data_IF_096785446467
#
_entry.id   IF_096785446467
#
_cell.length_a   1.000
_cell.length_b   1.000
_cell.length_c   1.000
_cell.angle_alpha   90.00
_cell.angle_beta   90.00
_cell.angle_gamma   90.00
#
_symmetry.space_group_name_H-M   'P 1'
#
loop_
_entity.id
_entity.type
_entity.pdbx_description
1 polymer ?
#
# COMPACT_ATOMS: atom_id res chain seq x y z
N UNK A 1 4.59 20.31 -43.47
CA UNK A 1 3.16 19.96 -42.74
C UNK A 1 2.61 18.62 -42.60
N UNK A 2 3.51 18.35 -40.70
CA UNK A 2 3.21 17.28 -40.21
C UNK A 2 1.81 17.10 -39.91
N UNK A 3 1.03 15.58 -40.82
CA UNK A 3 -0.27 15.60 -40.22
C UNK A 3 -0.20 14.18 -38.61
N UNK A 4 -0.37 15.42 -37.63
CA UNK A 4 -0.32 14.67 -36.33
C UNK A 4 -2.17 13.98 -36.58
N UNK A 5 -1.87 12.67 -37.52
CA UNK A 5 -3.11 12.13 -36.65
C UNK A 5 -3.00 11.33 -35.23
N UNK A 6 -3.99 12.26 -34.51
CA UNK A 6 -4.39 11.50 -33.04
C UNK A 6 -5.04 10.99 -33.26
N UNK A 7 -5.13 9.44 -32.97
CA UNK A 7 -5.98 8.56 -33.40
C UNK A 7 -7.64 8.78 -32.91
N UNK A 8 -8.46 8.35 -33.47
CA UNK A 8 -9.87 8.98 -33.36
C UNK A 8 -10.36 8.06 -31.79
N UNK A 9 -9.59 7.16 -31.85
CA UNK A 9 -9.47 6.34 -30.06
C UNK A 9 -9.08 7.26 -29.34
N UNK A 10 -7.71 8.00 -29.43
CA UNK A 10 -7.18 8.80 -28.14
C UNK A 10 -8.51 10.28 -28.00
N UNK A 11 -8.81 10.84 -29.22
CA UNK A 11 -9.76 11.48 -29.29
C UNK A 11 -11.45 11.20 -28.43
N UNK A 12 -11.87 10.21 -28.46
CA UNK A 12 -12.98 10.15 -27.97
C UNK A 12 -12.45 9.29 -26.61
N UNK A 13 -11.70 8.94 -26.54
CA UNK A 13 -11.06 8.44 -24.96
C UNK A 13 -11.31 9.95 -24.23
N UNK A 14 -10.45 10.94 -24.82
CA UNK A 14 -10.08 12.36 -23.94
C UNK A 14 -11.63 13.07 -23.77
N UNK A 15 -12.96 13.10 -25.10
CA UNK A 15 -14.35 13.27 -24.74
C UNK A 15 -14.69 12.22 -23.59
N UNK A 16 -14.56 11.30 -23.41
CA UNK A 16 -15.15 9.80 -22.65
C UNK A 16 -14.39 10.58 -20.88
N UNK A 17 -13.18 10.89 -20.93
CA UNK A 17 -12.99 11.04 -19.43
C UNK A 17 -13.20 12.57 -18.51
N UNK A 18 -14.78 12.41 -18.47
CA UNK A 18 -15.64 13.18 -17.50
C UNK A 18 -14.78 13.58 -16.33
N UNK A 19 -13.96 12.79 -15.75
CA UNK A 19 -13.06 13.09 -14.51
C UNK A 19 -11.74 13.97 -14.83
N UNK A 20 -11.22 14.62 -16.04
CA UNK A 20 -10.47 15.52 -16.16
C UNK A 20 -11.16 17.03 -15.88
N UNK A 21 -12.41 16.60 -15.99
CA UNK A 21 -12.73 17.89 -15.50
C UNK A 21 -12.50 18.95 -14.12
N UNK A 22 -12.51 18.21 -13.00
CA UNK A 22 -11.22 18.60 -12.09
C UNK A 22 -10.14 18.20 -11.97
N UNK A 23 -9.06 19.56 -12.02
CA UNK A 23 -7.82 18.77 -12.13
C UNK A 23 -7.68 18.29 -10.54
N UNK A 24 -6.69 17.29 -10.79
CA UNK A 24 -6.19 16.35 -9.42
C UNK A 24 -5.63 17.65 -8.38
N UNK A 25 -5.96 17.27 -7.04
CA UNK A 25 -5.71 18.37 -6.14
C UNK A 25 -4.37 18.03 -5.19
N UNK A 26 -3.64 18.79 -5.65
CA UNK A 26 -2.15 18.67 -5.02
C UNK A 26 -1.85 18.83 -3.38
N UNK A 27 -1.09 17.93 -3.16
CA UNK A 27 -0.83 18.25 -0.88
C UNK A 27 0.55 18.84 -1.68
N UNK A 28 0.47 19.99 -1.26
CA UNK A 28 1.68 21.20 -1.12
C UNK A 28 2.08 21.44 0.32
N UNK A 29 3.08 21.29 0.72
CA UNK A 29 3.74 21.27 2.16
C UNK A 29 5.22 22.65 1.85
N UNK A 30 5.09 23.78 2.21
CA UNK A 30 5.64 24.31 1.18
C UNK A 30 6.58 23.85 -0.06
N UNK A 31 8.01 23.68 -0.15
CA UNK A 31 8.28 23.13 -1.22
C UNK A 31 8.44 21.72 -1.68
N UNK A 32 7.60 20.87 -0.97
CA UNK A 32 7.39 19.28 -1.08
C UNK A 32 6.17 19.42 -1.77
N UNK A 33 5.92 18.87 -2.48
CA UNK A 33 4.59 18.32 -3.58
C UNK A 33 4.46 16.70 -3.39
N UNK A 34 3.53 16.62 -2.82
CA UNK A 34 2.66 15.19 -2.34
C UNK A 34 1.97 14.56 -2.69
N UNK A 35 2.04 13.51 -3.39
CA UNK A 35 0.80 12.50 -3.47
C UNK A 35 1.17 11.08 -2.62
N UNK A 36 0.20 10.68 -1.55
CA UNK A 36 0.18 10.33 -0.37
C UNK A 36 -0.55 9.04 -0.72
N UNK A 37 -1.03 7.90 -0.25
CA UNK A 37 -1.29 6.97 -0.06
C UNK A 37 -2.83 6.99 0.77
N UNK A 38 -3.92 6.48 0.92
CA UNK A 38 -5.41 6.57 1.57
C UNK A 38 -4.87 6.06 2.84
N UNK A 39 -3.80 5.54 3.27
CA UNK A 39 -3.12 5.04 4.46
C UNK A 39 -2.36 6.48 4.89
N UNK A 40 -1.98 6.85 4.45
CA UNK A 40 -1.78 8.75 5.04
C UNK A 40 0.00 8.32 5.47
N UNK A 41 0.86 7.45 4.72
CA UNK A 41 2.09 7.13 5.07
C UNK A 41 2.99 8.41 5.52
N UNK A 42 3.00 8.98 4.60
CA UNK A 42 3.79 10.27 4.45
C UNK A 42 3.50 11.64 5.32
N UNK A 43 1.70 11.84 5.44
CA UNK A 43 1.45 13.08 6.35
C UNK A 43 1.65 12.14 8.17
N UNK A 44 1.61 10.69 7.97
CA UNK A 44 1.91 10.29 9.24
C UNK A 44 3.20 10.49 9.91
N UNK A 45 4.51 10.23 8.45
CA UNK A 45 6.13 10.51 8.60
C UNK A 45 6.73 12.11 8.86
N UNK A 46 5.73 12.74 8.41
CA UNK A 46 6.19 14.11 8.53
C UNK A 46 5.63 14.74 9.41
N UNK A 47 4.43 14.12 10.60
CA UNK A 47 3.86 14.34 11.92
C UNK A 47 4.83 13.99 12.94
N UNK A 48 5.24 12.74 12.93
CA UNK A 48 5.98 12.23 13.89
C UNK A 48 7.61 12.85 14.12
N UNK A 49 7.86 13.48 12.78
CA UNK A 49 9.05 14.01 12.44
C UNK A 49 8.68 15.81 12.91
N UNK A 50 8.13 16.14 13.76
CA UNK A 50 7.21 17.57 13.59
C UNK A 50 7.68 18.91 12.09
N UNK A 51 7.52 18.13 10.96
CA UNK A 51 7.36 18.70 9.85
C UNK A 51 6.61 18.80 9.18
N UNK A 52 5.16 18.46 9.65
CA UNK A 52 3.92 18.46 9.04
C UNK A 52 2.76 19.64 9.37
N UNK A 53 3.21 20.81 8.17
CA UNK A 53 2.06 21.75 8.37
C UNK A 53 1.14 21.62 7.50
N UNK A 54 -0.15 21.90 7.61
CA UNK A 54 -1.89 21.45 7.16
C UNK A 54 -1.51 22.08 5.64
N UNK A 55 -1.56 21.02 4.77
CA UNK A 55 -1.13 21.26 3.62
C UNK A 55 -1.67 22.20 2.72
N UNK A 56 -1.16 23.14 2.23
CA UNK A 56 -2.13 23.95 1.13
C UNK A 56 -2.44 23.41 0.34
N UNK A 57 -3.77 23.31 -0.09
CA UNK A 57 -4.92 23.17 -2.18
C UNK A 57 -4.62 23.73 -3.01
N UNK A 58 -3.56 23.84 -3.69
CA UNK A 58 -3.27 24.10 -4.62
C UNK A 58 -4.67 24.07 -5.85
N UNK A 59 -5.01 25.01 -6.28
CA UNK A 59 -5.91 25.06 -7.59
C UNK A 59 -4.71 25.53 -8.85
N UNK A 60 -4.80 24.79 -9.94
CA UNK A 60 -3.71 25.18 -10.98
C UNK A 60 -4.49 26.39 -11.83
N UNK A 61 -3.43 27.25 -12.03
CA UNK A 61 -4.43 27.94 -13.26
C UNK A 61 -4.83 27.01 -14.38
N UNK A 62 -6.10 27.35 -14.94
CA UNK A 62 -6.53 26.44 -15.76
C UNK A 62 -5.88 26.74 -17.23
N UNK A 63 -5.11 27.67 -17.36
CA UNK A 63 -4.86 27.99 -19.10
C UNK A 63 -3.54 28.07 -19.41
N UNK A 64 -2.72 27.69 -18.41
CA UNK A 64 -1.03 26.79 -18.59
C UNK A 64 -1.35 25.71 -18.81
N UNK A 65 -2.03 25.25 -18.12
CA UNK A 65 -2.55 23.62 -18.41
C UNK A 65 -3.04 23.24 -20.06
N UNK A 66 -3.90 23.82 -20.46
CA UNK A 66 -4.06 23.49 -21.90
C UNK A 66 -2.97 23.62 -22.76
N UNK A 67 -2.19 24.56 -22.89
CA UNK A 67 -1.12 24.80 -24.01
C UNK A 67 -0.20 23.83 -23.41
N UNK A 68 0.08 23.94 -22.08
CA UNK A 68 1.33 22.14 -22.29
C UNK A 68 0.58 20.81 -22.40
N UNK A 69 -0.95 20.72 -22.46
CA UNK A 69 -0.97 19.38 -22.77
C UNK A 69 -1.42 19.24 -24.72
N UNK A 70 -1.36 20.23 -24.93
CA UNK A 70 -1.32 20.62 -26.85
C UNK A 70 -0.25 19.92 -27.35
N UNK A 71 1.02 20.65 -26.59
CA UNK A 71 2.04 20.42 -27.36
C UNK A 71 2.42 18.82 -26.28
N UNK A 72 2.29 18.22 -25.24
CA UNK A 72 2.74 16.51 -24.81
C UNK A 72 1.44 15.79 -25.92
N UNK A 73 0.33 16.26 -26.67
CA UNK A 73 -0.41 15.39 -27.47
C UNK A 73 0.60 14.22 -28.28
N UNK A 74 1.66 14.81 -28.72
CA UNK A 74 2.23 14.19 -30.00
C UNK A 74 3.10 12.92 -28.99
N UNK A 75 3.22 13.42 -27.92
CA UNK A 75 4.65 12.56 -26.91
C UNK A 75 3.96 11.39 -26.08
N UNK A 76 2.76 12.00 -25.54
CA UNK A 76 1.66 10.94 -26.20
C UNK A 76 0.98 9.63 -26.38
N UNK A 77 0.87 10.34 -27.37
CA UNK A 77 0.47 9.38 -28.91
C UNK A 77 1.86 8.37 -28.92
N UNK A 78 2.81 8.26 -28.63
CA UNK A 78 4.06 7.62 -28.71
C UNK A 78 3.93 7.05 -28.00
N UNK A 79 4.13 6.93 -26.76
CA UNK A 79 4.29 6.53 -25.36
C UNK A 79 3.08 5.34 -25.40
N UNK A 80 1.66 6.40 -25.68
CA UNK A 80 0.76 5.06 -25.75
C UNK A 80 0.70 4.31 -27.00
N UNK A 81 1.47 4.29 -28.15
CA UNK A 81 1.83 3.26 -29.02
C UNK A 81 3.04 2.49 -28.82
N UNK A 82 3.91 3.02 -28.01
CA UNK A 82 5.14 2.11 -27.70
C UNK A 82 4.39 1.26 -26.23
N UNK A 83 2.99 1.51 -25.39
CA UNK A 83 2.44 0.54 -24.10
C UNK A 83 1.68 -0.42 -24.61
N UNK A 84 1.65 0.09 -26.30
CA UNK A 84 0.60 -1.39 -26.24
C UNK A 84 -0.73 -1.97 -25.67
N UNK A 85 -1.13 -1.41 -25.07
CA UNK A 85 -2.34 -1.66 -23.98
C UNK A 85 -3.41 -2.66 -25.11
N UNK A 86 -3.51 -3.68 -24.26
CA UNK A 86 -4.31 -4.76 -24.59
C UNK A 86 -5.59 -4.77 -24.34
N UNK A 87 -6.22 -3.83 -23.04
CA UNK A 87 -7.29 -4.36 -23.20
C UNK A 87 -7.85 -3.03 -22.69
N UNK A 88 -9.20 -2.59 -22.37
CA UNK A 88 -9.74 -1.05 -22.33
C UNK A 88 -9.36 -0.33 -21.05
N UNK A 89 -9.59 -1.66 -19.99
CA UNK A 89 -8.70 -0.74 -18.64
C UNK A 89 -6.94 -0.32 -18.41
N UNK A 90 -6.34 -0.90 -19.86
CA UNK A 90 -4.89 -0.95 -19.44
C UNK A 90 -5.08 0.92 -20.57
N UNK A 91 -5.50 0.73 -21.78
CA UNK A 91 -6.02 1.57 -22.02
C UNK A 91 -6.23 3.29 -21.44
N UNK A 92 -7.38 3.13 -20.68
CA UNK A 92 -7.84 3.71 -19.31
C UNK A 92 -6.66 4.22 -18.28
N UNK A 93 -5.89 3.07 -17.66
CA UNK A 93 -4.37 3.52 -17.06
C UNK A 93 -3.70 4.41 -17.83
N UNK A 94 -3.05 3.64 -18.73
CA UNK A 94 -1.83 4.56 -19.87
C UNK A 94 -2.67 6.48 -20.13
N UNK A 95 -4.00 6.53 -20.39
CA UNK A 95 -4.36 7.61 -20.46
C UNK A 95 -4.49 8.58 -19.32
N UNK A 96 -5.07 7.59 -17.80
CA UNK A 96 -4.49 8.51 -17.01
C UNK A 96 -3.43 8.86 -16.48
N UNK A 97 -2.43 8.05 -16.06
CA UNK A 97 -0.85 8.23 -16.53
C UNK A 97 -0.57 9.42 -17.07
N UNK A 98 -0.72 9.40 -18.68
CA UNK A 98 -0.38 10.25 -19.54
C UNK A 98 -0.24 11.81 -18.91
N UNK A 99 -1.87 12.05 -18.52
CA UNK A 99 -3.17 12.99 -18.31
C UNK A 99 -2.29 13.51 -17.08
N UNK A 100 -2.05 12.44 -16.10
CA UNK A 100 -1.11 13.12 -14.93
C UNK A 100 0.34 13.86 -15.01
N UNK A 101 0.62 13.18 -15.74
CA UNK A 101 2.08 13.53 -16.25
C UNK A 101 2.35 15.08 -16.84
N UNK A 102 1.25 15.35 -17.85
CA UNK A 102 1.18 17.04 -18.34
C UNK A 102 0.99 17.87 -16.92
N UNK A 103 -0.12 16.87 -16.22
CA UNK A 103 -0.72 18.59 -15.02
C UNK A 103 0.95 18.11 -14.04
N UNK A 104 1.32 16.99 -13.81
CA UNK A 104 2.01 17.36 -12.88
C UNK A 104 3.72 18.26 -13.33
N UNK A 105 3.39 17.87 -14.27
CA UNK A 105 4.91 18.76 -15.23
C UNK A 105 4.72 20.47 -15.49
N UNK A 106 3.11 20.66 -15.57
CA UNK A 106 2.63 21.90 -15.78
C UNK A 106 2.46 22.57 -14.13
N UNK A 107 2.14 21.86 -13.30
CA UNK A 107 2.68 22.35 -11.49
C UNK A 107 4.06 22.59 -11.93
N UNK A 108 4.57 21.86 -11.61
CA UNK A 108 6.34 21.49 -11.30
C UNK A 108 6.83 23.19 -11.92
N UNK A 109 6.71 23.25 -13.56
CA UNK A 109 6.95 24.43 -14.03
C UNK A 109 6.44 25.75 -14.06
N UNK A 110 5.02 25.86 -13.31
CA UNK A 110 4.97 27.38 -12.64
C UNK A 110 5.45 27.32 -11.36
N UNK A 111 6.01 26.39 -10.38
CA UNK A 111 6.01 26.48 -9.14
C UNK A 111 7.14 25.64 -8.42
N UNK A 112 8.54 25.63 -9.05
CA UNK A 112 9.38 24.48 -8.81
C UNK A 112 9.35 23.64 -7.21
N UNK A 113 8.89 22.40 -7.18
CA UNK A 113 9.17 21.91 -5.94
C UNK A 113 10.91 21.47 -5.61
N UNK A 114 11.32 21.57 -4.37
CA UNK A 114 12.33 21.21 -4.17
C UNK A 114 12.72 19.68 -4.05
N UNK A 115 11.61 18.78 -3.63
CA UNK A 115 11.62 17.39 -3.80
C UNK A 115 10.14 17.14 -4.04
N UNK A 116 9.97 15.95 -4.96
CA UNK A 116 8.82 14.83 -5.33
C UNK A 116 8.97 14.40 -4.26
N UNK A 117 7.44 14.05 -3.30
CA UNK A 117 7.75 13.00 -2.29
C UNK A 117 6.11 12.42 -2.66
N UNK A 118 6.42 10.64 -2.59
CA UNK A 118 5.17 10.04 -3.40
C UNK A 118 5.03 8.41 -2.41
N UNK A 119 4.02 8.08 -2.45
CA UNK A 119 3.76 6.75 -2.38
C UNK A 119 3.86 5.48 -3.36
N UNK A 120 4.78 4.68 -3.13
CA UNK A 120 5.10 3.71 -4.10
C UNK A 120 3.70 2.72 -4.18
N UNK A 121 3.37 2.68 -5.55
CA UNK A 121 1.85 2.18 -5.77
C UNK A 121 1.48 2.04 -7.90
N UNK A 122 1.16 1.28 -7.64
CA UNK A 122 0.77 1.33 -9.51
C UNK A 122 0.03 2.13 -9.90
N UNK A 123 -0.08 3.16 -8.88
CA UNK A 123 -1.41 4.69 -9.03
C UNK A 123 -0.81 4.79 -10.37
N UNK A 124 -1.44 5.47 -11.20
CA UNK A 124 -1.16 6.49 -12.65
C UNK A 124 -0.39 7.91 -11.64
N UNK A 125 -1.04 8.41 -11.09
CA UNK A 125 -0.99 9.81 -10.40
C UNK A 125 0.38 9.80 -10.12
N UNK A 126 0.88 8.53 -9.32
CA UNK A 126 1.79 8.69 -8.66
C UNK A 126 2.71 8.20 -9.55
N UNK A 127 2.80 7.26 -10.12
CA UNK A 127 3.47 7.36 -11.09
C UNK A 127 3.85 8.51 -12.38
N UNK A 128 2.96 9.51 -12.62
CA UNK A 128 2.73 10.35 -13.05
C UNK A 128 3.95 11.40 -12.71
N UNK A 129 3.71 11.17 -11.26
CA UNK A 129 4.38 12.67 -10.24
C UNK A 129 5.44 12.29 -10.26
N UNK A 130 6.19 10.90 -10.06
CA UNK A 130 7.76 10.63 -10.23
C UNK A 130 8.57 10.59 -11.23
N UNK A 131 7.94 10.19 -12.38
CA UNK A 131 8.30 10.67 -14.11
C UNK A 131 8.46 11.79 -14.21
N UNK A 132 7.13 12.83 -13.91
CA UNK A 132 7.88 14.50 -14.18
C UNK A 132 8.53 15.39 -13.49
N UNK A 133 8.45 14.45 -11.89
CA UNK A 133 9.79 15.30 -11.39
C UNK A 133 11.44 15.08 -11.52
N UNK A 134 11.28 13.39 -11.73
CA UNK A 134 12.69 13.32 -12.53
C UNK A 134 12.92 13.18 -13.50
N UNK A 135 11.85 13.36 -14.85
CA UNK A 135 12.67 14.48 -15.62
C UNK A 135 13.07 15.89 -15.73
N UNK A 136 12.43 16.82 -14.92
CA UNK A 136 12.65 18.39 -14.45
C UNK A 136 13.91 18.07 -13.50
N UNK A 137 14.87 16.69 -12.86
CA UNK A 137 15.65 17.01 -11.83
C UNK A 137 15.30 17.52 -10.62
N UNK A 138 14.29 16.93 -10.28
CA UNK A 138 13.25 16.93 -8.97
C UNK A 138 13.67 16.15 -8.51
N UNK A 139 14.48 16.13 -7.31
CA UNK A 139 14.45 14.88 -6.19
C UNK A 139 13.45 13.66 -6.11
N UNK A 140 13.34 12.72 -6.12
CA UNK A 140 12.11 11.77 -5.78
C UNK A 140 12.42 11.02 -4.27
N UNK A 141 11.43 11.32 -3.64
CA UNK A 141 11.38 10.66 -2.43
C UNK A 141 10.43 9.69 -2.29
N UNK A 142 10.38 7.98 -2.22
CA UNK A 142 9.25 7.13 -2.21
C UNK A 142 9.23 6.74 -1.00
N UNK A 143 7.78 6.76 -0.65
CA UNK A 143 7.63 5.86 0.81
C UNK A 143 6.81 4.28 0.11
N UNK A 144 7.82 3.45 0.59
CA UNK A 144 7.15 2.40 0.44
C UNK A 144 6.51 1.84 1.64
N UNK A 145 4.44 1.21 0.57
CA UNK A 145 3.65 1.23 1.32
C UNK A 145 2.82 -0.63 1.95
N UNK A 146 3.88 -1.40 0.77
CA UNK A 146 3.69 -2.84 1.11
C UNK A 146 5.03 -2.84 1.38
N UNK A 147 4.55 -3.91 2.74
CA UNK A 147 6.13 -4.54 4.50
C UNK A 147 6.68 -5.33 3.07
N UNK A 148 6.69 -5.96 2.14
CA UNK A 148 6.94 -7.10 2.19
C UNK A 148 7.92 -7.78 0.82
N UNK A 149 7.25 -7.13 -0.57
CA UNK A 149 8.11 -7.05 -1.66
C UNK A 149 8.83 -6.21 -2.22
N UNK A 150 9.93 -6.67 -2.76
CA UNK A 150 10.84 -5.95 -3.34
C UNK A 150 10.25 -6.09 -4.75
N UNK A 151 9.83 -5.10 -4.59
CA UNK A 151 8.93 -4.19 -6.37
C UNK A 151 9.88 -4.44 -7.35
N UNK A 152 9.75 -4.39 -8.88
CA UNK A 152 10.65 -4.23 -9.79
C UNK A 152 11.26 -2.38 -9.79
N UNK A 153 11.94 -2.44 -9.85
CA UNK A 153 13.03 -0.73 -9.71
C UNK A 153 11.10 -0.07 -10.37
N UNK A 154 11.66 1.30 -9.67
CA UNK A 154 10.39 2.35 -9.90
C UNK A 154 10.80 2.47 -11.32
N UNK A 155 9.86 2.69 -12.59
CA UNK A 155 10.22 3.11 -14.14
C UNK A 155 10.51 4.70 -13.73
N UNK A 156 11.40 5.21 -12.78
CA UNK A 156 11.76 6.59 -12.79
C UNK A 156 12.76 6.76 -12.17
N UNK A 157 14.16 7.51 -11.92
CA UNK A 157 14.61 7.28 -11.11
C UNK A 157 14.55 7.72 -9.76
N UNK A 158 14.71 7.06 -8.70
CA UNK A 158 14.23 7.71 -7.43
C UNK A 158 16.08 8.38 -6.56
N UNK A 159 15.63 8.92 -5.79
CA UNK A 159 17.06 9.59 -5.26
C UNK A 159 16.91 9.14 -3.58
N UNK A 160 15.82 8.42 -3.13
CA UNK A 160 15.78 8.07 -1.56
C UNK A 160 14.31 7.16 -1.17
N UNK A 161 14.21 6.27 -0.16
CA UNK A 161 13.54 5.52 -0.18
C UNK A 161 13.30 5.24 1.32
N UNK A 162 11.83 5.74 2.12
CA UNK A 162 11.95 4.94 3.27
C UNK A 162 10.62 3.78 3.30
N UNK A 163 11.68 2.57 3.49
CA UNK A 163 10.98 1.40 3.93
C UNK A 163 10.58 1.06 4.77
N UNK A 164 10.00 -0.41 5.03
CA UNK A 164 9.41 -1.17 6.18
C UNK A 164 10.71 -1.43 6.99
N UNK A 165 11.36 -2.43 5.96
CA UNK A 165 12.37 -3.30 6.51
C UNK A 165 13.70 -3.36 5.87
N UNK A 166 14.74 -4.12 6.82
CA UNK A 166 16.22 -3.98 6.65
C UNK A 166 16.07 -4.28 4.64
N UNK A 167 15.54 -5.64 4.62
CA UNK A 167 15.38 -6.09 3.18
C UNK A 167 14.89 -5.06 2.09
N UNK A 168 13.87 -4.94 2.37
CA UNK A 168 13.50 -2.99 1.50
C UNK A 168 14.75 -1.76 1.47
N UNK A 169 15.29 -1.91 2.53
CA UNK A 169 16.74 -1.26 2.78
C UNK A 169 17.83 -1.45 1.94
N UNK A 170 18.08 -2.45 1.94
CA UNK A 170 18.78 -3.12 1.14
C UNK A 170 19.20 -3.23 -0.15
N UNK A 171 17.39 -3.49 -0.80
CA UNK A 171 17.60 -4.00 -1.95
C UNK A 171 17.68 -2.37 -2.74
N UNK A 172 16.83 -1.69 -2.02
CA UNK A 172 17.20 0.16 -2.62
C UNK A 172 18.25 0.41 -2.00
N UNK A 173 19.77 -0.27 -1.31
CA UNK A 173 21.09 0.43 -1.42
C UNK A 173 21.67 -0.33 -2.91
N UNK A 174 21.01 -1.62 -2.73
CA UNK A 174 21.75 -2.30 -3.92
C UNK A 174 21.47 -1.94 -5.53
N UNK A 175 20.43 -0.93 -5.60
CA UNK A 175 19.84 -0.32 -6.66
C UNK A 175 20.79 1.27 -6.83
N UNK A 176 21.81 1.46 -5.77
CA UNK A 176 21.83 2.93 -5.88
C UNK A 176 21.38 3.91 -5.18
N UNK A 177 20.37 3.72 -4.33
CA UNK A 177 19.04 4.51 -3.83
C UNK A 177 19.19 5.03 -2.56
N UNK A 178 19.41 5.99 -1.76
CA UNK A 178 19.36 6.26 -0.46
C UNK A 178 18.23 5.87 0.10
N UNK A 179 18.20 4.73 1.39
CA UNK A 179 17.33 4.33 2.01
C UNK A 179 17.38 4.69 3.35
N UNK A 180 16.02 4.78 4.04
CA UNK A 180 16.12 4.53 5.77
C UNK A 180 14.66 3.86 5.95
N UNK A 181 14.59 3.26 7.25
CA UNK A 181 13.96 2.34 7.31
C UNK A 181 13.23 3.53 8.48
N UNK A 182 11.57 3.21 8.19
CA UNK A 182 10.78 3.66 8.66
C UNK A 182 10.31 3.11 9.98
N UNK A 183 10.33 3.92 11.08
CA UNK A 183 10.02 3.61 12.58
C UNK A 183 8.64 2.55 12.41
N UNK A 184 8.84 1.13 13.26
CA UNK A 184 7.07 0.38 13.25
C UNK A 184 7.25 0.32 14.28
N UNK A 185 6.51 0.53 15.30
CA UNK A 185 5.75 0.45 16.65
C UNK A 185 5.51 -1.29 16.77
N UNK A 186 6.53 -1.91 17.30
CA UNK A 186 5.79 -3.86 17.44
C UNK A 186 4.88 -3.79 18.83
N UNK A 187 3.96 -4.58 18.90
CA UNK A 187 3.37 -4.62 20.09
C UNK A 187 4.24 -5.87 20.81
N UNK A 188 4.58 -6.25 21.80
CA UNK A 188 4.73 -7.99 22.49
C UNK A 188 3.40 -8.54 21.49
N UNK A 189 3.67 -10.12 20.90
CA UNK A 189 2.55 -10.98 20.89
C UNK A 189 1.87 -11.53 21.69
N UNK A 190 0.46 -11.42 21.88
CA UNK A 190 -0.26 -12.07 22.71
C UNK A 190 -0.21 -13.46 23.19
N UNK A 191 -0.41 -13.58 24.00
CA UNK A 191 -0.65 -15.16 24.88
C UNK A 191 -1.65 -15.28 24.10
N UNK A 192 -1.24 -16.81 23.76
CA UNK A 192 -1.98 -17.93 23.04
C UNK A 192 -2.69 -18.80 24.69
N UNK A 193 -4.62 -18.03 24.44
CA UNK A 193 -4.89 -18.67 25.75
C UNK A 193 -6.26 -19.65 24.51
N UNK A 194 -6.38 -21.15 25.10
CA UNK A 194 -7.31 -21.37 24.39
C UNK A 194 -8.54 -21.19 24.77
N UNK A 195 -9.11 -20.65 26.07
CA UNK A 195 -10.46 -19.84 26.43
C UNK A 195 -10.65 -18.68 25.16
N UNK A 196 -9.84 -17.73 24.99
CA UNK A 196 -10.19 -16.80 24.40
C UNK A 196 -9.94 -17.40 22.85
N UNK A 197 -9.27 -17.72 22.21
CA UNK A 197 -9.33 -18.27 21.33
C UNK A 197 -10.58 -19.00 20.84
N UNK A 198 -11.37 -19.78 21.94
CA UNK A 198 -12.52 -20.33 21.38
C UNK A 198 -14.07 -19.32 21.69
N UNK A 199 -13.85 -18.47 22.55
CA UNK A 199 -14.79 -17.49 23.11
C UNK A 199 -14.73 -15.98 22.52
N UNK A 200 -13.39 -15.74 22.19
CA UNK A 200 -12.92 -14.45 21.97
C UNK A 200 -12.90 -14.01 20.69
N UNK A 201 -12.58 -12.89 19.68
CA UNK A 201 -13.24 -12.61 18.47
C UNK A 201 -12.11 -13.09 17.88
N UNK A 202 -11.86 -13.82 17.08
CA UNK A 202 -11.42 -14.28 15.65
C UNK A 202 -11.21 -12.97 14.85
N UNK A 203 -10.16 -12.64 14.04
CA UNK A 203 -10.15 -12.26 13.07
C UNK A 203 -10.05 -13.07 11.47
N UNK A 204 -10.79 -12.27 10.72
CA UNK A 204 -10.23 -12.94 9.11
C UNK A 204 -9.67 -11.59 8.27
N UNK A 205 -8.76 -12.19 7.88
CA UNK A 205 -8.36 -10.80 6.56
C UNK A 205 -8.65 -11.35 5.26
N UNK A 206 -9.95 -11.13 4.56
CA UNK A 206 -9.15 -10.81 3.33
C UNK A 206 -8.97 -10.62 2.28
N UNK A 207 -8.38 -10.92 1.33
CA UNK A 207 -7.45 -10.48 -0.08
C UNK A 207 -9.28 -10.21 -1.08
N UNK A 208 -8.98 -9.20 -2.11
CA UNK A 208 -9.60 -8.72 -2.92
C UNK A 208 -9.81 -10.28 -4.12
N UNK A 209 -9.49 -10.89 -3.96
CA UNK A 209 -9.59 -12.04 -4.80
C UNK A 209 -10.21 -13.40 -4.01
N UNK A 210 -10.73 -13.40 -2.72
CA UNK A 210 -11.15 -14.47 -1.95
C UNK A 210 -12.54 -14.82 -2.50
N UNK A 211 -12.44 -16.82 -2.41
CA UNK A 211 -13.43 -17.84 -2.94
C UNK A 211 -14.02 -17.64 -2.38
N UNK A 212 -15.27 -17.15 -2.36
CA UNK A 212 -16.89 -16.96 -1.45
C UNK A 212 -16.77 -18.08 -1.36
N UNK A 213 -16.86 -19.07 -2.31
CA UNK A 213 -17.61 -20.62 -1.68
C UNK A 213 -16.72 -21.24 -0.96
N UNK A 214 -15.07 -21.28 -1.15
CA UNK A 214 -14.45 -22.07 -0.18
C UNK A 214 -14.22 -21.20 1.35
N UNK A 215 -14.79 -20.30 1.20
CA UNK A 215 -14.54 -19.35 2.30
C UNK A 215 -15.41 -19.23 3.65
N UNK A 216 -17.08 -19.75 2.58
CA UNK A 216 -18.05 -20.06 3.31
C UNK A 216 -17.82 -21.38 4.12
N UNK A 217 -17.75 -22.50 3.00
CA UNK A 217 -17.25 -23.63 3.57
C UNK A 217 -16.22 -23.87 4.80
N UNK A 218 -15.36 -23.46 4.77
CA UNK A 218 -14.23 -23.03 6.01
C UNK A 218 -14.83 -22.38 7.08
N UNK A 219 -15.58 -21.11 6.73
CA UNK A 219 -16.14 -20.78 8.22
C UNK A 219 -17.59 -21.39 9.07
N UNK A 220 -17.96 -22.46 8.06
CA UNK A 220 -18.94 -23.42 8.83
C UNK A 220 -18.07 -24.00 9.60
N UNK A 221 -16.98 -25.03 8.65
CA UNK A 221 -15.82 -26.04 9.55
C UNK A 221 -15.58 -25.49 10.89
N UNK A 222 -15.52 -23.96 10.50
CA UNK A 222 -14.60 -23.76 12.06
C UNK A 222 -15.51 -23.97 13.26
N UNK A 223 -16.82 -23.44 12.80
CA UNK A 223 -17.59 -23.46 14.12
C UNK A 223 -18.37 -25.41 14.31
N UNK A 224 -18.56 -26.06 13.19
CA UNK A 224 -18.62 -27.19 13.33
C UNK A 224 -17.59 -28.40 14.04
N UNK A 225 -16.30 -28.00 13.68
CA UNK A 225 -15.62 -29.23 13.94
C UNK A 225 -14.51 -28.25 15.24
N UNK A 226 -14.52 -27.02 15.36
CA UNK A 226 -13.84 -26.19 16.17
C UNK A 226 -14.49 -25.41 17.11
N UNK A 227 -15.93 -25.24 17.13
CA UNK A 227 -16.48 -24.15 17.88
C UNK A 227 -16.08 -22.59 18.36
N UNK A 228 -15.56 -22.57 17.07
CA UNK A 228 -15.41 -21.19 16.93
C UNK A 228 -16.46 -20.67 15.84
N UNK A 229 -16.63 -19.23 17.02
CA UNK A 229 -18.11 -18.91 16.82
C UNK A 229 -17.84 -17.47 16.51
N UNK A 230 -16.69 -16.54 16.94
CA UNK A 230 -16.81 -15.31 16.77
C UNK A 230 -16.24 -14.47 15.62
N UNK A 231 -16.38 -14.66 14.29
CA UNK A 231 -15.12 -14.75 12.99
C UNK A 231 -15.72 -13.30 12.81
N UNK A 232 -14.82 -12.41 12.59
CA UNK A 232 -14.95 -11.28 12.48
C UNK A 232 -14.10 -10.86 10.68
N UNK A 233 -14.98 -10.61 9.74
CA UNK A 233 -14.56 -10.78 8.66
C UNK A 233 -14.08 -9.47 8.20
N UNK A 234 -13.06 -9.10 8.28
CA UNK A 234 -12.57 -7.60 7.38
C UNK A 234 -12.24 -7.90 5.40
N UNK A 235 -13.15 -7.60 4.90
CA UNK A 235 -13.32 -7.77 3.76
C UNK A 235 -12.04 -6.58 2.79
N UNK A 236 -11.64 -7.30 1.64
CA UNK A 236 -10.64 -5.75 1.31
C UNK A 236 -11.76 -4.95 0.49
N UNK A 237 -11.38 -3.73 0.06
CA UNK A 237 -12.39 -2.59 -0.37
C UNK A 237 -12.75 -3.03 -1.78
N UNK A 238 -12.42 -4.08 -2.17
CA UNK A 238 -13.28 -4.60 -3.89
C UNK A 238 -13.49 -5.98 -4.11
N UNK A 239 -13.89 -6.61 -2.40
CA UNK A 239 -14.44 -7.96 -2.55
C UNK A 239 -16.06 -7.60 -3.14
N UNK A 240 -16.88 -6.81 -2.44
CA UNK A 240 -17.81 -6.82 -3.00
C UNK A 240 -18.73 -7.70 -1.71
N UNK A 241 -18.06 -7.88 -0.78
CA UNK A 241 -18.67 -8.85 0.17
C UNK A 241 -19.93 -7.84 1.05
N UNK A 242 -21.06 -8.88 1.51
CA UNK A 242 -21.86 -8.32 2.25
C UNK A 242 -22.31 -8.98 3.75
N UNK A 243 -23.11 -8.86 4.73
CA UNK A 243 -23.44 -9.59 5.94
C UNK A 243 -23.60 -10.96 5.20
N UNK A 244 -25.29 -10.65 4.53
CA UNK A 244 -25.87 -11.41 4.03
C UNK A 244 -25.06 -12.87 3.11
N UNK A 245 -23.92 -12.98 2.74
CA UNK A 245 -23.14 -13.45 2.13
C UNK A 245 -22.55 -14.83 3.32
N UNK A 246 -22.73 -14.19 4.81
CA UNK A 246 -21.77 -15.01 5.72
C UNK A 246 -22.54 -15.72 6.59
N UNK A 247 -21.77 -17.00 6.76
CA UNK A 247 -22.96 -17.64 7.95
C UNK A 247 -23.09 -16.92 9.54
N UNK A 248 -24.01 -17.15 10.47
CA UNK A 248 -24.22 -16.81 11.50
C UNK A 248 -23.02 -16.61 12.27
N UNK A 249 -21.95 -17.70 12.27
CA UNK A 249 -20.85 -16.96 13.05
C UNK A 249 -19.78 -16.54 12.84
N UNK A 250 -20.21 -15.68 11.55
CA UNK A 250 -19.24 -14.46 11.53
C UNK A 250 -19.88 -13.31 11.07
N UNK A 251 -19.37 -12.13 11.76
CA UNK A 251 -19.43 -10.42 11.25
C UNK A 251 -18.80 -9.81 10.17
N UNK A 252 -19.22 -9.23 9.45
CA UNK A 252 -18.45 -8.56 8.27
C UNK A 252 -18.37 -7.07 9.02
N UNK A 253 -17.07 -6.93 9.11
CA UNK A 253 -16.45 -5.88 9.77
C UNK A 253 -16.34 -4.19 8.25
N UNK A 254 -15.96 -3.38 8.71
CA UNK A 254 -16.26 -2.44 7.89
C UNK A 254 -14.37 -2.39 7.17
N UNK A 255 -14.55 -2.68 6.43
CA UNK A 255 -12.76 -2.41 5.20
C UNK A 255 -12.33 -0.80 5.41
N UNK A 256 -13.20 0.10 5.89
CA UNK A 256 -13.02 1.34 6.50
C UNK A 256 -12.74 1.96 7.74
N UNK A 257 -13.18 0.71 8.21
CA UNK A 257 -12.44 1.24 10.06
C UNK A 257 -10.58 0.87 9.76
N UNK A 258 -9.74 1.78 10.25
CA UNK A 258 -8.42 1.67 10.68
C UNK A 258 -8.21 0.27 11.29
N UNK A 259 -7.00 -0.23 10.32
CA UNK A 259 -6.63 -1.52 10.28
C UNK A 259 -5.88 -1.74 12.06
N UNK A 260 -5.37 -1.07 12.33
CA UNK A 260 -4.96 -1.16 14.26
C UNK A 260 -5.95 -1.35 15.04
N UNK A 261 -7.70 -0.28 15.03
CA UNK A 261 -8.52 -0.53 15.78
C UNK A 261 -8.80 -2.08 15.45
N UNK A 262 -8.88 -2.53 14.25
CA UNK A 262 -9.55 -3.54 14.06
C UNK A 262 -9.12 -4.95 14.92
N UNK A 263 -7.41 -4.27 14.62
CA UNK A 263 -6.23 -6.23 15.39
C UNK A 263 -6.51 -5.92 16.60
N UNK A 264 -6.65 -4.23 17.50
CA UNK A 264 -7.16 -4.42 18.63
C UNK A 264 -8.11 -5.31 19.21
N UNK A 265 -9.28 -5.36 18.06
CA UNK A 265 -10.51 -6.55 18.00
C UNK A 265 -10.57 -7.87 18.48
N UNK A 266 -9.43 -8.19 17.80
CA UNK A 266 -9.18 -9.83 17.80
C UNK A 266 -8.49 -10.11 18.58
N UNK A 267 -8.59 -11.24 18.91
CA UNK A 267 -7.17 -12.74 19.91
C UNK A 267 -6.55 -12.75 18.92
N UNK A 268 -6.74 -13.46 17.72
CA UNK A 268 -5.95 -13.75 16.63
C UNK A 268 -6.41 -13.29 15.16
N UNK A 269 -5.66 -14.03 14.17
CA UNK A 269 -5.69 -13.57 12.50
C UNK A 269 -5.54 -14.71 11.96
N UNK A 270 -7.39 -15.08 11.10
CA UNK A 270 -7.06 -16.26 10.18
C UNK A 270 -6.71 -15.10 9.19
N UNK A 271 -5.64 -15.53 7.94
CA UNK A 271 -5.38 -14.79 6.94
C UNK A 271 -5.39 -15.22 5.80
N UNK A 272 -5.40 -15.06 4.17
CA UNK A 272 -5.04 -16.09 3.25
C UNK A 272 -3.82 -14.74 3.01
N UNK A 273 -3.47 -14.85 1.84
CA UNK A 273 -2.07 -14.36 0.90
C UNK A 273 -2.66 -13.12 1.30
N UNK A 274 -1.99 -12.23 2.56
CA UNK A 274 -1.68 -10.95 2.05
C UNK A 274 -1.04 -9.81 3.31
N UNK A 275 -0.51 -9.11 2.63
CA UNK A 275 0.48 -8.14 3.50
C UNK A 275 0.04 -7.60 4.68
N UNK A 276 -1.30 -8.12 5.03
CA UNK A 276 -2.14 -7.69 6.36
C UNK A 276 -1.43 -8.33 7.29
N UNK A 277 -0.64 -9.64 7.22
CA UNK A 277 -0.18 -10.87 8.11
C UNK A 277 0.48 -9.94 9.08
N UNK A 278 1.38 -9.38 8.11
CA UNK A 278 2.73 -8.51 8.72
C UNK A 278 2.09 -7.51 9.88
N UNK A 279 1.38 -6.65 9.11
CA UNK A 279 0.38 -5.63 10.04
C UNK A 279 -0.39 -6.07 11.21
N UNK A 280 -0.80 -7.80 11.24
CA UNK A 280 -1.03 -8.31 12.21
C UNK A 280 -0.13 -8.81 13.50
N UNK A 281 0.91 -9.36 13.30
CA UNK A 281 2.24 -9.51 13.84
C UNK A 281 2.63 -8.74 14.72
N UNK A 282 2.92 -7.13 14.01
CA UNK A 282 3.34 -5.94 14.44
C UNK A 282 2.90 -5.47 15.63
N UNK A 283 0.95 -6.02 15.14
CA UNK A 283 0.37 -5.28 16.13
C UNK A 283 -0.01 -6.77 17.56
N UNK A 284 1.28 -7.57 17.83
CA UNK A 284 1.09 -8.32 18.55
C UNK A 284 0.16 -9.58 18.17
N UNK A 285 -0.76 -9.33 17.00
CA UNK A 285 -1.73 -10.39 16.99
C UNK A 285 -1.33 -11.90 16.04
N UNK A 286 -1.45 -12.91 16.95
CA UNK A 286 -0.81 -14.13 16.57
C UNK A 286 -1.93 -14.50 15.35
N UNK A 287 -1.04 -14.60 14.03
CA UNK A 287 -1.89 -15.27 12.59
C UNK A 287 -1.48 -16.80 12.56
N UNK A 288 -2.30 -17.57 11.80
CA UNK A 288 -2.22 -18.90 11.26
C UNK A 288 -2.90 -18.33 9.54
N UNK A 289 -1.74 -18.96 8.53
CA UNK A 289 -1.99 -19.11 7.13
C UNK A 289 -2.90 -19.88 7.03
N UNK A 290 -3.87 -20.10 6.34
CA UNK A 290 -4.55 -20.57 5.32
C UNK A 290 -5.05 -20.58 3.91
N UNK A 291 -4.07 -21.66 3.20
CA UNK A 291 -3.47 -21.77 1.61
C UNK A 291 -5.28 -21.58 1.07
N UNK A 292 -5.31 -21.49 0.00
CA UNK A 292 -6.46 -21.75 -1.08
C UNK A 292 -7.99 -21.56 -0.92
N UNK A 293 -8.15 -20.14 -0.14
CA UNK A 293 -8.92 -19.32 -0.06
C UNK A 293 -9.23 -18.35 -0.96
N UNK A 294 -8.30 -18.11 -1.61
CA UNK A 294 -8.42 -16.99 -2.67
C UNK A 294 -7.50 -17.95 -3.87
N UNK A 295 -7.42 -17.15 -5.23
CA UNK A 295 -6.62 -17.10 -6.36
C UNK A 295 -4.84 -17.13 -6.14
N UNK A 296 -4.45 -17.31 -5.55
CA UNK A 296 -3.01 -16.71 -4.71
C UNK A 296 -2.34 -18.15 -4.43
N UNK A 297 -2.17 -19.43 -4.56
CA UNK A 297 -1.51 -20.57 -4.27
C UNK A 297 -0.54 -20.56 -3.44
N UNK A 298 0.48 -19.40 -3.29
CA UNK A 298 1.34 -19.06 -2.84
C UNK A 298 1.07 -17.96 -1.79
N UNK A 299 1.78 -18.10 -0.52
CA UNK A 299 2.34 -17.08 0.74
C UNK A 299 3.28 -16.49 0.38
N UNK A 300 3.17 -15.19 -0.32
CA UNK A 300 3.92 -13.91 -1.33
C UNK A 300 5.11 -13.20 -0.20
N UNK A 301 4.67 -13.62 1.50
CA UNK A 301 5.07 -12.85 2.29
C UNK A 301 6.13 -13.47 2.62
N UNK A 302 6.44 -14.97 2.60
CA UNK A 302 7.55 -15.76 2.90
C UNK A 302 7.57 -15.96 4.30
N UNK A 303 6.36 -15.20 5.08
CA UNK A 303 6.37 -15.72 6.50
C UNK A 303 6.40 -17.07 7.00
N UNK A 304 5.40 -18.04 6.13
CA UNK A 304 5.22 -19.65 6.16
C UNK A 304 6.66 -19.83 6.28
N UNK A 305 7.37 -19.58 4.53
CA UNK A 305 8.71 -20.00 4.70
C UNK A 305 9.92 -19.87 5.49
N UNK A 306 9.51 -19.29 6.67
CA UNK A 306 10.65 -18.99 7.74
C UNK A 306 10.57 -19.48 8.98
N UNK A 307 8.94 -19.84 9.00
CA UNK A 307 8.47 -20.53 10.00
C UNK A 307 7.55 -19.26 11.37
N UNK A 308 7.43 -17.98 10.85
CA UNK A 308 7.18 -17.14 11.30
C UNK A 308 5.53 -17.09 12.21
N UNK A 309 5.24 -17.62 10.52
CA UNK A 309 3.88 -17.80 10.84
C UNK A 309 3.28 -19.31 10.54
N UNK A 310 1.99 -20.21 11.35
CA UNK A 310 1.71 -21.47 10.83
C UNK A 310 0.68 -21.66 9.80
N UNK A 311 0.69 -22.36 8.84
CA UNK A 311 -0.07 -23.07 8.40
C UNK A 311 -0.97 -24.27 8.53
N UNK A 312 -2.48 -23.84 8.60
CA UNK A 312 -3.27 -24.40 8.63
C UNK A 312 -3.65 -25.49 7.81
N UNK A 313 -3.66 -26.61 7.33
CA UNK A 313 -3.57 -27.48 6.19
C UNK A 313 -4.80 -28.52 6.67
N UNK A 314 -6.23 -29.50 5.84
CA UNK A 314 -7.01 -29.97 6.07
C UNK A 314 -8.03 -29.69 7.21
N UNK A 315 -8.09 -30.98 7.83
CA UNK A 315 -8.91 -30.70 9.35
C UNK A 315 -8.15 -30.40 10.31
N UNK A 316 -6.84 -29.99 10.30
CA UNK A 316 -6.60 -29.07 11.56
C UNK A 316 -6.88 -28.68 12.09
N UNK A 317 -7.03 -28.65 14.14
CA UNK A 317 -7.39 -27.76 14.98
C UNK A 317 -6.62 -26.69 14.76
N UNK A 318 -7.02 -25.27 14.95
CA UNK A 318 -6.83 -24.01 14.66
C UNK A 318 -5.79 -23.57 15.68
N UNK A 319 -6.37 -24.13 17.00
CA UNK A 319 -6.48 -23.73 18.52
C UNK A 319 -4.60 -24.51 18.56
N UNK A 320 -4.95 -25.93 18.15
CA UNK A 320 -3.80 -26.69 18.66
C UNK A 320 -2.94 -25.97 17.96
N UNK A 321 -2.40 -25.76 16.84
CA UNK A 321 -1.57 -25.58 15.71
C UNK A 321 -0.95 -24.29 16.17
N UNK A 322 -2.01 -22.61 16.67
CA UNK A 322 -1.46 -22.13 16.64
C UNK A 322 -0.35 -22.10 18.36
N UNK A 323 -0.76 -22.78 19.38
CA UNK A 323 -0.56 -22.96 20.88
C UNK A 323 0.93 -23.66 20.56
N UNK A 324 0.91 -24.60 19.75
CA UNK A 324 2.25 -25.56 19.45
C UNK A 324 3.21 -24.32 18.65
N UNK A 325 2.73 -23.67 17.87
CA UNK A 325 3.65 -22.75 16.79
C UNK A 325 4.17 -22.02 18.05
N UNK A 326 3.07 -20.84 18.46
CA UNK A 326 3.93 -19.89 19.29
C UNK A 326 4.16 -19.82 20.83
N UNK A 327 3.79 -21.00 21.23
CA UNK A 327 4.21 -21.60 22.37
C UNK A 327 5.63 -22.67 22.55
N UNK A 328 5.98 -23.04 21.56
CA UNK A 328 6.74 -24.50 21.23
C UNK A 328 8.08 -23.70 21.26
N UNK A 329 9.09 -24.91 21.54
CA UNK A 329 10.69 -24.75 21.73
C UNK A 329 11.06 -24.16 20.73
N UNK A 330 11.20 -23.07 20.21
CA UNK A 330 11.90 -22.72 18.61
C UNK A 330 10.97 -21.34 17.42
N UNK A 331 9.84 -20.72 18.29
CA UNK A 331 9.56 -19.30 18.32
C UNK A 331 10.30 -18.17 18.10
N UNK A 332 10.97 -17.87 17.68
CA UNK A 332 11.88 -16.74 17.45
C UNK A 332 11.35 -15.34 16.74
N UNK A 333 10.12 -14.82 18.09
CA UNK A 333 9.78 -13.16 17.30
C UNK A 333 10.86 -12.28 17.18
N UNK A 334 11.45 -12.77 17.42
CA UNK A 334 12.83 -11.69 17.35
C UNK A 334 13.35 -11.76 16.27
N UNK A 335 13.44 -12.68 15.31
CA UNK A 335 14.03 -12.92 14.10
C UNK A 335 13.16 -11.94 12.97
N UNK A 336 11.72 -12.22 13.74
CA UNK A 336 10.82 -11.23 12.80
C UNK A 336 11.30 -9.67 12.82
N UNK A 337 11.51 -9.10 14.03
CA UNK A 337 11.90 -8.16 14.52
C UNK A 337 12.50 -7.36 14.17
N UNK A 338 13.72 -7.87 14.37
CA UNK A 338 15.17 -7.67 13.27
C UNK A 338 14.64 -6.67 12.16
N UNK A 339 13.93 -7.54 11.25
CA UNK A 339 13.62 -7.30 10.01
C UNK A 339 13.00 -5.46 9.82
N UNK A 340 12.47 -4.89 11.49
CA UNK A 340 11.76 -3.60 11.52
C UNK A 340 12.33 -3.28 12.48
N UNK A 341 12.40 -2.05 12.62
CA UNK A 341 13.13 -0.43 13.74
C UNK A 341 12.07 -0.05 14.52
N UNK A 342 11.85 0.36 15.68
CA UNK A 342 10.83 1.29 16.11
C UNK A 342 12.18 2.91 16.52
N UNK A 343 13.23 2.63 16.14
CA UNK A 343 13.98 4.01 16.31
C UNK A 343 13.67 4.98 15.15
N UNK A 344 13.08 6.21 14.91
CA UNK A 344 12.58 7.18 14.07
C UNK A 344 14.02 7.65 13.33
N UNK A 345 15.09 7.75 13.73
CA UNK A 345 16.48 7.87 13.84
C UNK A 345 16.77 8.31 12.41
N UNK A 346 16.93 6.94 11.49
CA UNK A 346 17.41 7.01 10.06
C UNK A 346 16.08 7.66 8.98
N UNK A 347 14.55 7.37 9.81
CA UNK A 347 13.87 8.07 8.79
C UNK A 347 14.24 9.56 8.93
N UNK A 348 14.31 10.26 10.35
CA UNK A 348 14.79 11.83 10.53
C UNK A 348 15.69 12.23 9.84
N UNK A 349 16.85 11.55 9.73
CA UNK A 349 17.84 11.93 9.21
C UNK A 349 17.67 11.91 7.30
N UNK A 350 17.38 10.85 7.34
CA UNK A 350 16.85 11.20 5.62
C UNK A 350 15.74 12.64 5.74
N UNK A 351 14.68 12.56 6.29
CA UNK A 351 13.33 13.48 6.07
C UNK A 351 14.34 15.39 6.41
N UNK A 352 15.25 15.01 7.18
CA UNK A 352 16.20 16.59 6.89
C UNK A 352 17.16 16.82 5.82
N UNK A 353 17.38 15.63 5.17
CA UNK A 353 18.17 15.95 4.13
C UNK A 353 17.56 16.42 2.57
N UNK A 354 16.03 16.18 2.66
CA UNK A 354 15.17 16.20 1.88
C UNK A 354 14.48 17.43 1.72
N UNK A 355 13.95 17.79 3.48
CA UNK A 355 13.24 19.34 3.84
C UNK A 355 13.84 20.15 3.75
N UNK A 356 13.13 21.14 3.64
CA UNK A 356 14.07 22.63 3.67
C UNK A 356 13.71 22.67 5.28
N UNK A 357 15.54 23.49 6.04
CA UNK A 357 15.74 23.61 7.20
C UNK A 357 14.50 24.83 7.84
N UNK A 358 13.78 25.60 7.00
CA UNK A 358 12.89 26.62 7.26
C UNK A 358 11.73 25.86 8.03
N UNK A 359 11.20 24.43 7.50
CA UNK A 359 9.73 23.54 8.17
C UNK A 359 9.88 23.70 9.38
N UNK A 360 11.48 23.23 10.12
CA UNK A 360 11.34 22.54 11.01
C UNK A 360 11.97 23.56 12.24
N UNK A 361 12.09 25.20 11.96
CA UNK A 361 12.62 26.06 12.62
C UNK A 361 11.55 26.65 13.20
N UNK A 362 10.13 26.65 12.99
CA UNK A 362 9.01 27.59 13.33
C UNK A 362 8.45 27.37 14.62
N UNK A 363 9.27 26.63 15.37
CA UNK A 363 8.73 26.29 16.50
C UNK A 363 9.45 27.07 18.13
#
# INVERSE_FOLDING_TARGET
MLSIGVPLSLLLALRGVSHLRKPPRSNRLGSLLIEDHASGPIAGSLKRNNAWASPRKQSPGRLTMLASLVKSLSGMTAAYRHAAPATAFDVQRVLKLLSYYVFWHAVMRSDLPSVAALVRTNSPRRLALGAAAAELGIPVLVWIVERQSNRPPAPYPVDAQLCWSSKQSDFAASLGIVAARMPVPMKPLRTIDETSLRTGKVGMLLNARADKKRLLDFLEGLDRNHAIRNIQVRPHPGSGMVQSDLPSVAVLRDWRQPLPDYLDSIYTALSMTSSSMTDALMHGVPVIYRRGLDDIDDELTGLLAKGIIPELRGDDDPILRLKEHYQGQGFDIASFSEEYTADPGEESQLLMRYLPRRQMADR
#
